data_IF_006800350469
#
_entry.id   IF_006800350469
#
_cell.length_a   1.000
_cell.length_b   1.000
_cell.length_c   1.000
_cell.angle_alpha   90.00
_cell.angle_beta   90.00
_cell.angle_gamma   90.00
#
_symmetry.space_group_name_H-M   'P 1'
#
loop_
_entity.id
_entity.type
_entity.pdbx_description
1 polymer ?
#
# COMPACT_ATOMS: atom_id res chain seq x y z
N UNK A 1 -8.67 -7.82 30.02
CA UNK A 1 -9.20 -7.00 30.87
C UNK A 1 -9.86 -7.35 31.93
N UNK A 2 -11.27 -7.40 31.65
CA UNK A 2 -12.20 -7.71 33.10
C UNK A 2 -11.74 -9.13 33.45
N UNK A 3 -11.02 -9.81 33.28
CA UNK A 3 -10.71 -11.12 33.76
C UNK A 3 -9.47 -11.36 34.84
N UNK A 4 -8.81 -10.17 34.96
CA UNK A 4 -7.51 -9.76 35.04
C UNK A 4 -7.83 -8.10 36.28
N UNK A 5 -8.72 -7.80 36.21
CA UNK A 5 -9.30 -6.44 37.12
C UNK A 5 -7.81 -5.16 36.56
N UNK A 6 -7.74 -5.32 35.59
CA UNK A 6 -6.77 -4.20 34.68
C UNK A 6 -7.43 -2.90 33.86
N UNK A 7 -6.87 -1.48 34.18
CA UNK A 7 -7.03 -0.69 33.38
C UNK A 7 -6.15 -0.67 31.89
N UNK A 8 -6.80 -0.73 30.38
CA UNK A 8 -6.12 -0.56 29.47
C UNK A 8 -6.07 0.59 28.92
N UNK A 9 -4.62 1.13 28.46
CA UNK A 9 -4.61 2.42 28.14
C UNK A 9 -4.03 2.11 26.69
N UNK A 10 -4.72 2.56 25.43
CA UNK A 10 -4.27 2.24 23.99
C UNK A 10 -4.36 3.13 23.78
N UNK A 11 -3.15 3.46 22.78
CA UNK A 11 -2.43 4.99 22.18
C UNK A 11 -2.08 4.63 20.46
N UNK A 12 -3.87 5.40 19.87
CA UNK A 12 -3.72 4.59 18.43
C UNK A 12 -4.47 6.37 17.96
N UNK A 13 -4.00 6.04 16.55
CA UNK A 13 -4.85 6.82 15.38
C UNK A 13 -6.02 6.49 14.93
N UNK A 14 -6.15 5.48 14.76
CA UNK A 14 -7.11 4.35 14.14
C UNK A 14 -8.73 4.79 14.88
N UNK A 15 -9.33 5.44 14.98
CA UNK A 15 -10.52 5.52 15.35
C UNK A 15 -11.99 4.30 15.14
N UNK A 16 -11.78 3.31 14.60
CA UNK A 16 -12.71 2.66 14.41
C UNK A 16 -12.55 0.92 15.36
N UNK A 17 -10.72 1.04 15.56
CA UNK A 17 -10.24 0.34 16.62
C UNK A 17 -10.64 0.84 18.23
N UNK A 18 -10.61 2.35 17.77
CA UNK A 18 -11.16 2.65 19.25
C UNK A 18 -12.92 2.66 19.81
N UNK A 19 -13.33 2.62 18.62
CA UNK A 19 -15.17 2.43 18.93
C UNK A 19 -15.32 1.19 19.27
N UNK A 20 -14.55 -0.07 19.03
CA UNK A 20 -14.67 -1.26 18.95
C UNK A 20 -13.86 -1.61 20.59
N UNK A 21 -13.15 -1.50 20.90
CA UNK A 21 -11.98 -1.64 22.08
C UNK A 21 -12.03 -0.72 23.31
N UNK A 22 -12.25 0.45 23.29
CA UNK A 22 -12.45 1.36 24.23
C UNK A 22 -13.85 1.88 24.94
N UNK A 23 -13.64 1.99 26.14
CA UNK A 23 -14.47 2.38 26.92
C UNK A 23 -14.92 3.77 26.99
N UNK A 24 -13.73 4.40 26.96
CA UNK A 24 -13.63 5.68 27.15
C UNK A 24 -12.63 6.10 26.08
N UNK A 25 -12.93 7.70 25.45
CA UNK A 25 -11.94 8.22 24.41
C UNK A 25 -11.43 9.61 24.73
N UNK A 26 -10.10 9.73 24.76
CA UNK A 26 -9.33 10.96 25.24
C UNK A 26 -8.56 11.49 23.56
N UNK A 27 -9.06 12.57 22.96
CA UNK A 27 -8.71 12.97 21.40
C UNK A 27 -7.82 14.08 21.87
N UNK A 28 -6.77 14.46 21.82
CA UNK A 28 -5.21 15.17 21.90
C UNK A 28 -5.00 15.79 19.91
N UNK A 29 -4.25 17.00 20.41
CA UNK A 29 -3.78 17.90 19.05
C UNK A 29 -2.93 18.79 19.66
N UNK A 30 -1.52 18.87 19.09
CA UNK A 30 -0.59 19.70 19.35
C UNK A 30 -0.49 19.52 20.91
N UNK A 31 -0.31 18.64 22.03
CA UNK A 31 -0.34 18.34 23.25
C UNK A 31 -1.21 18.68 24.29
N UNK A 32 -2.16 18.96 23.44
CA UNK A 32 -3.47 19.68 24.53
C UNK A 32 -4.68 18.64 23.84
N UNK A 33 -5.49 18.23 25.08
CA UNK A 33 -6.79 17.39 25.25
C UNK A 33 -7.89 18.45 24.40
N UNK A 34 -8.59 17.85 23.38
CA UNK A 34 -9.37 18.49 22.59
C UNK A 34 -10.76 17.93 22.76
N UNK A 35 -11.16 17.08 22.88
CA UNK A 35 -11.85 16.14 23.20
C UNK A 35 -12.21 14.65 23.90
N UNK A 36 -13.02 14.87 25.06
CA UNK A 36 -13.13 13.51 26.17
C UNK A 36 -14.50 13.27 26.48
N UNK A 37 -14.58 11.66 25.96
CA UNK A 37 -16.36 11.73 26.78
C UNK A 37 -16.21 9.62 26.73
N UNK A 38 -17.29 8.87 27.12
CA UNK A 38 -17.85 7.71 26.86
C UNK A 38 -17.63 7.54 25.12
N UNK A 39 -16.87 6.55 24.33
CA UNK A 39 -16.32 6.61 23.11
C UNK A 39 -17.71 6.60 22.35
N UNK A 40 -18.84 5.68 22.70
CA UNK A 40 -20.03 5.69 21.60
C UNK A 40 -20.28 7.12 21.50
N UNK A 41 -21.23 7.67 22.79
CA UNK A 41 -21.25 8.94 23.08
C UNK A 41 -20.94 10.29 22.33
N UNK A 42 -19.57 9.94 22.60
CA UNK A 42 -18.32 10.95 22.09
C UNK A 42 -18.59 11.05 20.26
N UNK A 43 -18.34 9.87 19.70
CA UNK A 43 -18.30 9.24 17.91
C UNK A 43 -19.67 9.66 17.58
N UNK A 44 -20.67 9.66 18.01
CA UNK A 44 -22.05 9.59 17.49
C UNK A 44 -22.26 11.81 17.43
N UNK A 45 -21.77 12.21 18.96
CA UNK A 45 -21.79 13.48 19.16
C UNK A 45 -20.74 14.66 19.10
N UNK A 46 -20.10 13.86 18.28
CA UNK A 46 -18.39 14.77 17.94
C UNK A 46 -18.66 16.85 18.15
N UNK A 47 -17.60 17.13 18.92
CA UNK A 47 -17.94 18.86 19.50
C UNK A 47 -16.72 19.22 18.24
N UNK A 48 -15.43 18.80 18.25
CA UNK A 48 -14.24 19.24 18.12
C UNK A 48 -13.82 19.26 16.39
N UNK A 49 -13.31 20.03 15.74
CA UNK A 49 -13.30 20.39 14.71
C UNK A 49 -12.14 19.09 14.13
N UNK A 50 -10.98 18.97 14.90
CA UNK A 50 -10.64 18.13 14.98
C UNK A 50 -11.10 16.65 15.12
N UNK A 51 -12.00 16.37 15.47
CA UNK A 51 -12.28 15.30 16.09
C UNK A 51 -13.50 14.30 14.71
N UNK A 52 -14.35 15.48 14.10
CA UNK A 52 -14.73 15.10 12.97
C UNK A 52 -13.98 15.36 11.68
N UNK A 53 -13.11 16.24 11.59
CA UNK A 53 -11.72 15.59 10.49
C UNK A 53 -11.41 14.04 10.58
N UNK A 54 -10.51 13.72 11.97
CA UNK A 54 -10.13 12.36 12.16
C UNK A 54 -11.17 11.02 11.79
N UNK A 55 -12.97 11.77 12.09
CA UNK A 55 -13.91 10.62 11.89
C UNK A 55 -13.87 10.49 10.42
N UNK A 56 -13.83 11.78 9.47
CA UNK A 56 -14.21 11.64 8.52
C UNK A 56 -13.08 10.80 7.09
N UNK A 57 -11.64 11.39 7.69
CA UNK A 57 -10.50 10.76 6.96
C UNK A 57 -10.54 9.14 7.44
N UNK A 58 -11.43 9.07 8.27
CA UNK A 58 -11.45 7.50 8.71
C UNK A 58 -12.41 6.51 7.63
N UNK A 59 -13.42 7.09 7.44
CA UNK A 59 -14.31 6.90 6.41
C UNK A 59 -14.36 6.85 4.92
N UNK A 60 -12.85 7.64 5.12
CA UNK A 60 -12.46 8.33 3.60
C UNK A 60 -12.67 7.43 2.31
N UNK A 61 -13.71 7.44 1.34
CA UNK A 61 -14.11 6.93 0.13
C UNK A 61 -13.52 7.57 -1.42
N UNK A 62 -13.19 7.38 -1.95
CA UNK A 62 -12.05 7.43 -3.25
C UNK A 62 -13.39 7.27 -4.35
N UNK A 63 -13.44 7.92 -5.76
CA UNK A 63 -14.19 7.63 -6.69
C UNK A 63 -13.31 7.24 -7.77
N UNK A 64 -13.56 6.17 -8.05
CA UNK A 64 -12.00 5.13 -9.09
C UNK A 64 -12.57 5.53 -10.58
N UNK A 65 -12.19 5.91 -11.80
CA UNK A 65 -12.28 6.04 -12.81
C UNK A 65 -12.76 4.83 -13.59
N UNK A 66 -13.41 4.61 -14.33
CA UNK A 66 -13.76 3.27 -15.01
C UNK A 66 -12.43 2.53 -15.68
N UNK A 67 -12.35 1.23 -15.34
CA UNK A 67 -11.29 0.31 -15.71
C UNK A 67 -10.94 0.59 -17.30
N UNK A 68 -10.15 0.92 -17.84
CA UNK A 68 -10.13 0.36 -19.66
C UNK A 68 -10.50 -1.10 -20.01
N UNK A 69 -10.81 -1.45 -21.28
CA UNK A 69 -10.49 -2.83 -21.49
C UNK A 69 -9.58 -3.54 -21.44
N UNK A 70 -9.77 -4.84 -20.89
CA UNK A 70 -8.90 -5.81 -20.63
C UNK A 70 -7.40 -6.03 -21.69
N UNK A 71 -6.48 -5.45 -20.76
CA UNK A 71 -5.04 -5.93 -22.16
C UNK A 71 -4.01 -6.00 -21.32
N UNK A 72 -3.43 -7.60 -20.68
CA UNK A 72 -2.28 -8.04 -19.84
C UNK A 72 -1.33 -6.89 -19.86
N UNK A 73 -1.17 -6.56 -18.48
CA UNK A 73 0.77 -5.79 -17.90
C UNK A 73 1.08 -6.62 -17.69
N UNK A 74 0.89 -7.93 -16.28
CA UNK A 74 1.62 -7.77 -15.57
C UNK A 74 1.07 -9.94 -15.96
N UNK A 75 1.62 -11.02 -16.09
CA UNK A 75 1.14 -11.97 -15.74
C UNK A 75 1.90 -13.01 -15.29
N UNK A 76 1.47 -13.57 -13.91
CA UNK A 76 1.63 -14.44 -12.99
C UNK A 76 1.49 -15.54 -13.84
N UNK A 77 1.86 -17.04 -13.58
CA UNK A 77 1.61 -18.40 -14.16
C UNK A 77 2.76 -19.29 -13.12
N UNK A 78 1.74 -19.91 -12.14
CA UNK A 78 2.12 -21.00 -11.48
C UNK A 78 3.54 -20.58 -10.42
N UNK A 79 3.39 -19.38 -10.63
CA UNK A 79 4.67 -19.33 -9.31
C UNK A 79 4.62 -19.92 -8.34
N UNK A 80 5.56 -20.41 -7.72
CA UNK A 80 6.65 -21.00 -6.63
C UNK A 80 7.66 -20.95 -6.22
N UNK A 81 7.76 -20.67 -5.04
CA UNK A 81 8.76 -19.97 -4.03
C UNK A 81 9.10 -20.99 -2.73
N UNK A 82 9.99 -21.31 -2.75
CA UNK A 82 10.34 -22.14 -1.78
C UNK A 82 12.08 -21.71 -1.06
N UNK A 83 12.11 -21.37 0.53
CA UNK A 83 13.07 -21.18 1.31
C UNK A 83 13.96 -22.64 1.63
N UNK A 84 14.85 -22.27 2.26
CA UNK A 84 15.42 -23.51 2.87
C UNK A 84 15.59 -22.99 4.54
N UNK A 85 15.45 -23.91 5.28
CA UNK A 85 14.79 -23.94 6.67
C UNK A 85 16.36 -24.54 7.07
N UNK A 86 16.66 -23.87 8.60
CA UNK A 86 17.86 -24.43 9.46
C UNK A 86 18.12 -25.65 9.39
N UNK A 87 18.81 -26.19 9.14
CA UNK A 87 19.04 -27.91 9.32
C UNK A 87 18.55 -28.54 10.62
N UNK A 88 18.00 -29.08 11.10
CA UNK A 88 17.56 -29.55 12.55
C UNK A 88 19.11 -30.35 13.01
N UNK A 89 19.50 -31.22 12.20
CA UNK A 89 20.89 -32.06 12.78
C UNK A 89 21.75 -32.02 11.59
N UNK A 90 23.34 -32.59 11.69
CA UNK A 90 24.28 -32.49 10.75
C UNK A 90 23.85 -33.06 9.82
N UNK A 91 23.38 -34.79 10.14
CA UNK A 91 22.79 -35.44 8.56
C UNK A 91 21.61 -35.14 8.27
N UNK A 92 20.72 -34.67 8.42
CA UNK A 92 19.15 -33.90 8.19
C UNK A 92 19.21 -33.27 6.74
N UNK A 93 18.61 -34.11 5.72
CA UNK A 93 18.18 -32.96 4.62
C UNK A 93 17.41 -31.49 5.22
N UNK A 94 18.23 -30.23 4.26
CA UNK A 94 17.43 -29.66 4.27
C UNK A 94 16.02 -29.41 3.94
N UNK A 95 15.48 -29.23 5.41
CA UNK A 95 13.85 -28.87 4.72
C UNK A 95 13.61 -27.56 4.27
N UNK A 96 12.32 -27.06 3.47
CA UNK A 96 11.82 -26.32 2.80
C UNK A 96 10.63 -25.68 3.58
N UNK A 97 10.63 -24.66 3.39
CA UNK A 97 9.45 -23.28 3.32
C UNK A 97 8.62 -22.82 2.32
N UNK A 98 7.78 -23.81 1.52
CA UNK A 98 6.79 -22.82 0.76
C UNK A 98 6.18 -22.31 0.72
N UNK A 99 7.19 -20.60 0.46
CA UNK A 99 5.97 -19.30 0.85
C UNK A 99 4.93 -19.00 -0.60
N UNK A 100 5.40 -19.17 -1.53
CA UNK A 100 4.60 -18.84 -2.71
C UNK A 100 4.11 -20.68 -3.47
N UNK A 101 2.91 -21.05 -3.40
CA UNK A 101 2.19 -22.37 -4.07
C UNK A 101 1.33 -21.99 -4.83
N UNK A 102 2.00 -22.16 -6.32
CA UNK A 102 1.05 -22.07 -7.41
C UNK A 102 0.40 -20.92 -7.65
N UNK A 103 0.83 -19.64 -7.67
CA UNK A 103 -0.21 -18.38 -7.72
C UNK A 103 -0.05 -18.26 -9.25
N UNK A 104 -1.24 -18.13 -9.77
CA UNK A 104 -1.25 -17.32 -11.17
C UNK A 104 -2.55 -16.24 -11.09
N UNK A 105 -2.25 -15.20 -11.70
CA UNK A 105 -3.31 -14.01 -11.40
C UNK A 105 -2.71 -13.16 -13.03
N UNK A 106 -3.65 -12.63 -13.64
CA UNK A 106 -3.34 -11.55 -14.50
C UNK A 106 -3.56 -9.69 -13.67
N UNK A 107 -2.69 -8.88 -14.35
CA UNK A 107 -3.17 -7.54 -13.81
C UNK A 107 -2.81 -7.00 -15.04
N UNK A 108 -4.07 -6.22 -15.50
CA UNK A 108 -4.29 -5.75 -16.98
C UNK A 108 -3.97 -4.02 -16.84
N UNK A 109 -3.88 -3.65 -18.08
CA UNK A 109 -3.14 -1.83 -18.12
C UNK A 109 -4.15 -1.07 -17.40
N UNK A 110 -3.81 -0.62 -17.15
CA UNK A 110 -4.88 0.58 -16.15
C UNK A 110 -5.42 0.20 -15.20
N UNK A 111 -5.62 -1.20 -14.36
CA UNK A 111 -5.88 -1.93 -13.67
C UNK A 111 -5.53 -1.62 -12.31
N UNK A 112 -6.33 -1.36 -11.01
CA UNK A 112 -5.76 -1.00 -9.68
C UNK A 112 -6.06 -2.70 -9.05
N UNK A 113 -5.26 -3.27 -9.08
CA UNK A 113 -5.30 -4.62 -8.50
C UNK A 113 -5.08 -4.39 -6.83
N UNK A 114 -5.95 -5.17 -5.94
CA UNK A 114 -5.25 -5.07 -4.65
C UNK A 114 -4.80 -6.38 -4.11
N UNK A 115 -3.95 -6.87 -3.17
CA UNK A 115 -3.30 -8.27 -2.53
C UNK A 115 -3.52 -7.93 -1.20
N UNK A 116 -4.44 -8.68 -0.62
CA UNK A 116 -4.68 -8.93 0.85
C UNK A 116 -4.61 -9.96 1.46
N UNK A 117 -4.15 -10.17 2.55
CA UNK A 117 -4.20 -11.64 3.57
C UNK A 117 -2.75 -10.83 4.89
N UNK A 118 -3.11 -12.17 5.98
CA UNK A 118 -2.58 -11.99 7.15
C UNK A 118 -1.11 -11.64 7.04
N UNK A 119 0.25 -11.25 7.98
CA UNK A 119 1.32 -11.10 7.88
C UNK A 119 1.59 -12.78 7.69
N UNK A 120 2.86 -12.67 7.05
CA UNK A 120 3.57 -14.04 6.50
C UNK A 120 2.59 -15.10 5.91
N UNK A 121 1.68 -14.69 5.25
CA UNK A 121 0.91 -15.18 4.10
C UNK A 121 1.91 -15.26 2.55
N UNK A 122 2.84 -14.65 2.36
CA UNK A 122 3.95 -14.85 1.34
C UNK A 122 3.47 -13.47 0.50
N UNK A 123 2.78 -12.22 1.10
CA UNK A 123 2.81 -11.46 0.01
C UNK A 123 3.89 -10.97 -0.15
N UNK A 124 4.87 -10.64 0.54
CA UNK A 124 6.39 -9.80 0.22
C UNK A 124 7.20 -10.80 -0.42
N UNK A 125 7.07 -11.99 -0.70
CA UNK A 125 7.84 -12.55 -0.89
C UNK A 125 7.42 -12.97 -2.23
N UNK A 126 6.19 -13.09 -3.07
CA UNK A 126 5.86 -12.70 -4.53
C UNK A 126 5.75 -11.41 -5.11
N UNK A 127 5.69 -9.94 -4.25
CA UNK A 127 6.15 -9.11 -4.48
C UNK A 127 7.64 -9.25 -5.01
N UNK A 128 8.64 -9.43 -4.11
CA UNK A 128 10.00 -9.65 -4.22
C UNK A 128 10.07 -10.61 -5.98
N UNK A 129 9.44 -11.98 -6.35
CA UNK A 129 9.22 -12.69 -7.47
C UNK A 129 8.87 -11.51 -8.70
N UNK A 130 7.82 -11.18 -8.78
CA UNK A 130 7.26 -9.65 -9.64
C UNK A 130 8.76 -8.80 -9.66
N UNK A 131 9.13 -8.23 -8.58
CA UNK A 131 10.43 -7.37 -8.84
C UNK A 131 11.50 -7.75 -9.11
N UNK A 132 11.99 -9.46 -9.53
CA UNK A 132 12.88 -9.63 -10.34
C UNK A 132 13.96 -10.12 -9.31
N UNK A 133 13.47 -9.64 -8.04
CA UNK A 133 14.51 -9.37 -6.56
C UNK A 133 14.62 -11.03 -6.17
N UNK A 134 13.65 -12.07 -6.21
CA UNK A 134 13.62 -13.42 -6.27
C UNK A 134 13.24 -14.63 -7.24
N UNK A 135 14.67 -15.72 -7.73
CA UNK A 135 13.85 -16.29 -8.33
C UNK A 135 12.83 -17.65 -8.31
N UNK A 136 11.96 -17.81 -8.97
CA UNK A 136 11.30 -18.90 -8.95
C UNK A 136 11.62 -19.96 -8.88
N UNK A 137 10.97 -21.15 -8.36
CA UNK A 137 11.46 -22.80 -8.27
C UNK A 137 10.79 -23.25 -9.49
N UNK A 138 9.38 -22.85 -9.90
CA UNK A 138 8.80 -23.17 -10.67
C UNK A 138 7.40 -21.78 -11.47
N UNK A 139 6.87 -22.05 -12.72
CA UNK A 139 5.76 -20.86 -12.72
C UNK A 139 6.96 -19.94 -14.06
N UNK A 140 6.17 -18.71 -13.87
CA UNK A 140 6.91 -17.86 -14.58
C UNK A 140 5.97 -16.28 -14.14
N UNK A 141 6.76 -15.16 -14.46
CA UNK A 141 6.37 -14.17 -14.21
C UNK A 141 6.88 -13.38 -15.42
N UNK A 142 5.79 -12.34 -16.08
CA UNK A 142 5.92 -11.61 -17.38
C UNK A 142 5.55 -10.40 -17.31
N UNK A 143 6.09 -9.21 -17.55
CA UNK A 143 5.94 -8.17 -17.80
C UNK A 143 5.70 -7.75 -19.64
N UNK A 144 4.10 -7.46 -19.81
CA UNK A 144 3.99 -6.93 -21.02
C UNK A 144 4.85 -8.25 -22.00
N UNK A 145 4.57 -9.66 -22.12
CA UNK A 145 5.29 -10.29 -22.46
C UNK A 145 6.38 -10.42 -22.67
N UNK A 146 7.45 -10.08 -21.48
CA UNK A 146 9.09 -10.08 -21.00
C UNK A 146 8.87 -10.94 -20.03
N UNK A 147 9.96 -11.66 -19.94
CA UNK A 147 10.29 -12.79 -18.90
C UNK A 147 10.63 -12.06 -17.96
N UNK A 148 10.35 -11.67 -16.32
CA UNK A 148 11.18 -11.08 -15.32
C UNK A 148 12.06 -12.39 -14.89
N UNK A 149 13.37 -12.29 -14.81
CA UNK A 149 14.04 -13.12 -14.02
C UNK A 149 15.06 -12.38 -13.21
N UNK A 150 15.62 -12.85 -12.64
CA UNK A 150 16.46 -12.09 -11.27
C UNK A 150 17.52 -11.78 -12.28
N UNK A 151 17.85 -12.08 -13.21
CA UNK A 151 19.34 -11.24 -13.95
C UNK A 151 17.93 -10.03 -14.93
N UNK A 152 18.20 -9.00 -13.80
CA UNK A 152 17.20 -7.66 -14.59
C UNK A 152 17.29 -6.92 -15.92
N UNK A 153 16.31 -6.86 -16.72
CA UNK A 153 16.44 -6.60 -17.70
C UNK A 153 16.41 -5.07 -17.38
N UNK A 154 17.19 -3.78 -17.66
CA UNK A 154 17.16 -2.54 -17.39
C UNK A 154 15.31 -1.81 -17.92
N UNK A 155 14.98 -2.36 -19.33
CA UNK A 155 13.82 -2.14 -19.86
C UNK A 155 12.79 -2.55 -18.76
N UNK A 156 12.58 -3.88 -18.48
CA UNK A 156 11.80 -4.20 -17.59
C UNK A 156 11.89 -3.46 -15.93
N UNK A 157 12.83 -3.39 -15.45
CA UNK A 157 12.92 -2.28 -14.20
C UNK A 157 12.59 -1.09 -15.03
N UNK A 158 13.04 0.23 -15.88
CA UNK A 158 12.28 1.45 -15.83
C UNK A 158 10.87 1.23 -15.83
N UNK A 159 9.91 0.32 -16.33
CA UNK A 159 8.96 0.14 -16.81
C UNK A 159 8.12 -0.16 -15.27
N UNK A 160 8.97 -1.04 -14.32
CA UNK A 160 8.20 -1.14 -13.04
C UNK A 160 8.90 -0.95 -11.85
N UNK A 161 7.86 0.09 -10.75
CA UNK A 161 8.80 0.69 -9.81
C UNK A 161 8.16 0.10 -8.70
N UNK A 162 8.26 0.32 -7.40
CA UNK A 162 8.39 0.04 -6.13
C UNK A 162 7.77 1.10 -5.03
N UNK A 163 7.09 1.42 -4.29
CA UNK A 163 7.44 2.33 -3.23
C UNK A 163 6.99 1.45 -1.94
N UNK A 164 7.97 1.19 -1.03
CA UNK A 164 7.95 0.29 0.32
C UNK A 164 7.51 0.89 1.53
N UNK A 165 7.22 -0.09 2.63
CA UNK A 165 6.11 0.48 3.37
C UNK A 165 6.72 1.66 4.51
N UNK A 166 8.48 1.86 4.87
CA UNK A 166 9.14 2.53 5.13
C UNK A 166 9.88 4.01 4.23
N UNK A 167 9.09 4.81 4.06
CA UNK A 167 9.45 5.59 3.17
C UNK A 167 11.22 5.86 4.06
N UNK A 168 11.13 5.92 5.46
CA UNK A 168 12.54 6.17 6.44
C UNK A 168 13.63 5.83 5.89
N UNK A 169 13.19 4.03 6.35
CA UNK A 169 14.52 3.58 5.93
C UNK A 169 15.48 3.24 4.19
N UNK A 170 14.01 3.55 3.24
CA UNK A 170 14.34 3.70 1.62
C UNK A 170 14.89 4.90 1.28
N UNK A 171 15.07 6.03 2.52
CA UNK A 171 15.92 7.04 1.50
C UNK A 171 17.48 7.24 2.80
N UNK A 172 18.81 7.79 1.45
CA UNK A 172 19.42 8.15 2.72
C UNK A 172 19.18 9.66 2.82
N UNK A 173 19.53 9.75 4.27
CA UNK A 173 19.12 10.90 4.83
C UNK A 173 20.14 12.13 5.07
N UNK A 174 20.89 11.84 3.89
CA UNK A 174 22.15 12.67 3.48
C UNK A 174 21.92 13.26 2.13
N UNK A 175 21.02 12.88 1.36
CA UNK A 175 20.67 13.13 -0.18
C UNK A 175 20.05 14.20 -0.14
N UNK A 176 20.26 15.37 -1.09
CA UNK A 176 18.85 15.71 -0.82
C UNK A 176 17.33 15.39 -1.93
N UNK A 177 16.34 15.74 -2.12
CA UNK A 177 15.22 15.09 -2.29
C UNK A 177 15.50 15.07 -4.26
N UNK A 178 16.38 16.35 -5.03
CA UNK A 178 16.74 15.86 -6.21
C UNK A 178 17.44 14.65 -6.74
N UNK A 179 18.48 14.22 -5.56
CA UNK A 179 18.84 12.97 -5.77
C UNK A 179 18.64 11.79 -5.20
N UNK A 180 17.09 11.75 -4.78
CA UNK A 180 16.39 11.20 -3.88
C UNK A 180 15.87 10.39 -5.54
N UNK A 181 14.41 11.65 -5.74
CA UNK A 181 13.98 10.90 -6.68
C UNK A 181 14.38 10.50 -7.84
N UNK A 182 15.88 10.89 -8.66
CA UNK A 182 16.22 10.87 -9.71
C UNK A 182 17.34 9.27 -9.64
N UNK A 183 17.04 8.50 -8.06
CA UNK A 183 18.00 6.89 -8.36
C UNK A 183 17.16 6.19 -9.20
N UNK A 184 16.00 6.31 -9.85
CA UNK A 184 15.94 5.62 -10.94
C UNK A 184 16.36 5.66 -12.22
N UNK A 185 16.79 7.14 -12.66
CA UNK A 185 17.80 7.36 -13.62
C UNK A 185 18.88 6.39 -14.19
N UNK A 186 19.61 5.46 -12.89
CA UNK A 186 20.64 4.75 -12.90
C UNK A 186 20.52 3.56 -13.04
N UNK A 187 19.10 3.42 -13.90
CA UNK A 187 18.83 1.69 -14.44
C UNK A 187 18.28 2.69 -15.71
N UNK A 188 18.13 3.47 -16.57
CA UNK A 188 17.91 4.14 -17.74
C UNK A 188 19.19 4.24 -18.73
N UNK A 189 19.36 3.77 -20.03
CA UNK A 189 19.95 3.84 -20.82
C UNK A 189 20.34 5.20 -21.41
N UNK A 190 19.51 6.32 -21.49
CA UNK A 190 19.75 7.42 -21.81
C UNK A 190 18.71 8.50 -20.60
N UNK A 191 19.16 8.52 -19.51
CA UNK A 191 18.91 9.22 -18.52
C UNK A 191 18.72 11.40 -18.88
N UNK A 192 17.32 11.59 -18.50
CA UNK A 192 17.53 13.03 -18.71
C UNK A 192 18.62 14.35 -18.12
N UNK A 193 19.04 14.80 -18.76
CA UNK A 193 20.54 15.53 -18.66
C UNK A 193 20.16 16.98 -18.65
N UNK A 194 20.65 18.34 -18.09
CA UNK A 194 20.30 19.66 -17.83
C UNK A 194 18.85 19.90 -17.37
N UNK A 195 18.44 20.86 -18.42
CA UNK A 195 17.38 21.48 -17.84
C UNK A 195 16.16 20.20 -18.46
N UNK A 196 16.07 19.54 -19.13
CA UNK A 196 15.17 18.35 -18.93
C UNK A 196 15.22 17.47 -17.87
N UNK A 197 16.45 17.17 -17.09
CA UNK A 197 15.91 16.85 -15.88
C UNK A 197 15.48 17.82 -14.75
N UNK A 198 15.74 18.79 -14.94
CA UNK A 198 15.45 19.90 -14.06
C UNK A 198 13.60 20.10 -14.03
N UNK A 199 13.70 19.82 -15.21
CA UNK A 199 12.00 20.07 -15.70
C UNK A 199 11.25 18.84 -15.22
N UNK A 200 11.23 17.82 -14.98
CA UNK A 200 10.70 16.28 -15.04
C UNK A 200 10.85 16.33 -13.96
N UNK A 201 12.08 17.09 -12.58
CA UNK A 201 12.22 17.14 -11.67
C UNK A 201 11.13 17.53 -10.95
N UNK A 202 11.10 19.01 -11.38
CA UNK A 202 9.63 19.78 -11.35
C UNK A 202 8.63 19.54 -11.80
N UNK A 203 8.42 18.93 -12.63
CA UNK A 203 6.79 17.97 -12.87
C UNK A 203 6.45 17.40 -12.04
N UNK A 204 7.28 16.40 -11.73
CA UNK A 204 6.99 15.14 -11.01
C UNK A 204 6.81 15.47 -9.41
N UNK A 205 7.22 16.70 -8.70
CA UNK A 205 7.23 17.22 -7.53
C UNK A 205 6.03 18.21 -7.36
N UNK A 206 5.30 18.79 -8.62
CA UNK A 206 4.19 19.09 -9.03
C UNK A 206 3.09 18.33 -8.60
N UNK A 207 3.03 16.66 -9.25
CA UNK A 207 2.45 16.23 -9.70
C UNK A 207 2.12 15.14 -7.85
N UNK A 208 3.13 15.14 -7.39
CA UNK A 208 2.64 14.69 -5.73
C UNK A 208 2.43 15.94 -4.68
N UNK A 209 1.97 16.71 -5.22
CA UNK A 209 1.59 17.96 -4.27
C UNK A 209 2.55 18.71 -3.71
N UNK A 210 3.79 19.06 -4.07
CA UNK A 210 5.38 19.31 -4.01
C UNK A 210 5.84 20.49 -4.73
N UNK A 211 6.43 21.51 -4.11
CA UNK A 211 6.85 22.61 -4.80
C UNK A 211 8.26 21.81 -5.54
N UNK A 212 8.10 22.77 -6.46
CA UNK A 212 9.39 22.59 -7.11
C UNK A 212 11.09 22.81 -6.47
N UNK A 213 11.04 23.87 -5.63
CA UNK A 213 11.87 24.24 -4.75
C UNK A 213 12.30 22.99 -3.67
N UNK A 214 11.59 22.32 -3.45
CA UNK A 214 11.46 21.09 -2.38
C UNK A 214 12.63 20.27 -2.76
N UNK A 215 13.37 20.12 -3.87
CA UNK A 215 13.82 19.35 -5.05
C UNK A 215 15.47 19.54 -4.12
N UNK A 216 16.02 20.78 -3.20
CA UNK A 216 16.75 20.75 -2.91
C UNK A 216 16.87 20.96 -1.45
N UNK A 217 15.82 20.67 -0.60
CA UNK A 217 15.83 20.16 0.45
C UNK A 217 16.03 18.88 1.31
N UNK A 218 16.59 18.41 2.17
CA UNK A 218 16.89 17.47 2.60
C UNK A 218 15.84 16.67 3.27
N UNK A 219 15.32 15.51 3.00
CA UNK A 219 14.61 14.40 3.46
C UNK A 219 13.85 14.43 4.78
N UNK A 220 15.21 14.44 5.76
CA UNK A 220 14.59 14.97 7.10
C UNK A 220 13.94 16.57 7.35
N UNK A 221 13.58 17.53 6.65
CA UNK A 221 12.65 18.34 6.07
C UNK A 221 11.73 18.21 6.48
N UNK A 222 11.14 16.93 5.70
CA UNK A 222 9.86 16.55 5.63
C UNK A 222 8.58 16.07 6.38
N UNK A 223 7.46 15.92 6.58
CA UNK A 223 6.61 15.47 7.24
C UNK A 223 6.78 14.09 6.66
N UNK A 224 6.04 13.29 8.16
CA UNK A 224 6.11 11.84 7.44
C UNK A 224 5.09 11.03 5.96
N UNK A 225 3.67 12.60 5.75
CA UNK A 225 3.20 12.35 4.18
C UNK A 225 3.48 13.02 3.11
N UNK A 226 4.80 14.16 3.67
CA UNK A 226 5.34 14.33 2.34
C UNK A 226 6.49 13.08 2.03
N UNK A 227 7.14 12.86 2.64
CA UNK A 227 8.13 11.92 2.53
C UNK A 227 7.61 10.60 1.66
N UNK A 228 6.21 10.18 1.81
CA UNK A 228 5.90 9.63 1.19
C UNK A 228 5.62 10.13 -0.23
N UNK A 229 5.11 10.97 0.00
CA UNK A 229 4.96 12.01 -1.39
C UNK A 229 6.26 11.65 -2.34
N UNK A 230 7.21 12.01 -1.41
CA UNK A 230 8.81 11.79 -2.15
C UNK A 230 9.29 10.36 -2.34
N UNK A 231 8.46 9.14 -1.85
CA UNK A 231 8.62 8.17 -2.29
C UNK A 231 7.86 7.53 -3.63
N UNK A 232 6.57 8.30 -3.57
CA UNK A 232 5.60 8.09 -5.09
C UNK A 232 6.49 9.39 -6.07
N UNK A 233 6.85 10.05 -5.55
CA UNK A 233 7.36 10.92 -6.79
C UNK A 233 8.47 10.32 -7.27
N UNK A 234 9.55 9.44 -6.70
CA UNK A 234 10.95 8.36 -6.82
C UNK A 234 9.95 7.20 -7.64
N UNK A 235 9.18 6.32 -7.46
CA UNK A 235 8.48 5.63 -8.30
C UNK A 235 7.92 6.17 -9.71
N UNK A 236 7.43 7.38 -9.48
CA UNK A 236 6.43 8.06 -11.06
C UNK A 236 7.82 8.81 -11.86
N UNK A 237 8.72 9.32 -11.19
CA UNK A 237 9.47 10.07 -12.61
C UNK A 237 10.26 8.99 -13.63
N UNK A 238 9.92 7.87 -13.75
CA UNK A 238 10.47 7.19 -14.55
C UNK A 238 8.90 6.92 -15.63
N UNK A 239 7.88 7.69 -15.13
CA UNK A 239 6.43 6.94 -16.22
C UNK A 239 6.52 5.87 -16.18
N UNK A 240 6.29 4.62 -15.32
CA UNK A 240 6.37 3.42 -15.56
C UNK A 240 4.66 3.14 -15.45
N UNK A 241 5.03 1.69 -16.18
CA UNK A 241 3.44 1.14 -16.52
C UNK A 241 2.86 0.48 -15.18
N UNK A 242 3.81 -0.16 -14.44
CA UNK A 242 2.74 -0.75 -13.21
C UNK A 242 3.94 -0.10 -12.13
N UNK A 243 3.09 0.51 -10.34
CA UNK A 243 3.58 0.46 -9.74
C UNK A 243 3.56 -0.38 -8.42
N UNK A 244 4.11 -1.33 -7.57
CA UNK A 244 3.95 -2.13 -6.48
C UNK A 244 4.06 -1.23 -5.34
N UNK A 245 3.00 -0.78 -4.59
CA UNK A 245 2.62 -0.58 -3.65
C UNK A 245 2.72 -1.68 -2.61
N UNK A 246 4.03 -1.65 -1.64
CA UNK A 246 3.99 -2.71 -0.54
C UNK A 246 3.97 -2.52 0.53
N UNK A 247 2.82 -2.11 1.70
CA UNK A 247 2.22 -1.48 2.56
C UNK A 247 2.17 0.10 2.64
N UNK A 248 2.50 0.42 1.82
CA UNK A 248 2.87 2.07 1.17
C UNK A 248 1.92 3.06 2.36
N UNK A 249 1.19 2.73 3.36
CA UNK A 249 -0.29 3.81 4.01
C UNK A 249 -0.19 3.39 5.03
N UNK A 250 0.36 1.98 5.46
CA UNK A 250 0.33 1.37 7.09
C UNK A 250 0.75 2.26 7.92
N UNK A 251 1.83 2.95 8.10
CA UNK A 251 2.62 3.44 9.09
C UNK A 251 2.33 4.96 8.99
N UNK A 252 1.56 5.54 8.10
CA UNK A 252 0.42 7.18 8.01
C UNK A 252 -0.51 6.98 8.92
N UNK A 253 -0.53 8.49 9.86
CA UNK A 253 -1.84 9.15 10.61
C UNK A 253 -3.33 8.64 9.72
N UNK A 254 -4.68 8.35 9.99
CA UNK A 254 -5.50 8.54 9.10
C UNK A 254 -5.87 9.51 8.25
N UNK A 255 -5.17 11.18 8.69
CA UNK A 255 -5.39 11.87 8.35
C UNK A 255 -4.27 12.19 6.73
N UNK A 256 -2.95 11.81 6.94
CA UNK A 256 -2.33 11.82 5.84
C UNK A 256 -2.71 10.75 5.03
N UNK A 257 -3.25 9.40 5.49
CA UNK A 257 -3.24 8.48 4.40
C UNK A 257 -4.63 8.45 3.88
N UNK A 258 -5.53 9.09 3.91
CA UNK A 258 -6.45 9.53 2.96
C UNK A 258 -6.36 10.88 2.10
N UNK A 259 -5.08 11.56 2.51
CA UNK A 259 -4.38 12.51 1.22
C UNK A 259 -3.46 11.88 0.32
N UNK A 260 -3.23 10.40 0.89
CA UNK A 260 -2.05 9.59 -0.18
C UNK A 260 -2.73 9.21 -0.92
N UNK A 261 -4.08 8.38 -0.16
CA UNK A 261 -5.43 7.46 -1.22
C UNK A 261 -5.89 8.78 -2.24
N UNK A 262 -5.96 9.77 -1.87
CA UNK A 262 -6.24 10.70 -3.04
C UNK A 262 -5.40 10.96 -4.00
N UNK A 263 -3.87 11.40 -3.45
CA UNK A 263 -3.05 12.01 -4.53
C UNK A 263 -3.13 10.50 -5.58
N UNK A 264 -3.13 8.74 -5.18
CA UNK A 264 -2.93 8.08 -5.90
C UNK A 264 -4.12 7.66 -7.31
N UNK A 265 -5.58 8.34 -6.54
CA UNK A 265 -6.60 8.53 -7.62
C UNK A 265 -6.37 9.66 -8.82
N UNK A 266 -5.98 10.72 -8.01
CA UNK A 266 -5.20 12.05 -9.60
C UNK A 266 -4.18 11.24 -10.06
N UNK A 267 -3.03 10.96 -9.67
CA UNK A 267 -2.22 9.95 -10.35
C UNK A 267 -2.87 8.74 -11.81
N UNK A 268 -3.60 8.29 -10.95
CA UNK A 268 -4.20 7.10 -12.00
C UNK A 268 -4.77 7.56 -13.14
N UNK A 269 -5.80 8.95 -12.86
CA UNK A 269 -6.45 9.85 -13.60
C UNK A 269 -5.21 10.14 -14.57
N UNK A 270 -4.26 11.24 -14.20
CA UNK A 270 -3.29 11.90 -14.97
C UNK A 270 -2.58 10.79 -15.80
N UNK A 271 -2.32 10.02 -15.61
CA UNK A 271 -0.95 9.02 -16.26
C UNK A 271 -1.50 8.04 -16.44
N UNK A 272 -2.25 7.26 -16.23
CA UNK A 272 -3.15 5.97 -16.92
C UNK A 272 -2.51 5.01 -15.95
N UNK A 273 -2.28 4.84 -14.58
CA UNK A 273 -1.31 4.42 -13.73
C UNK A 273 -1.70 2.89 -13.94
N UNK A 274 -1.18 1.91 -13.70
CA UNK A 274 -1.44 -0.05 -13.27
C UNK A 274 -0.67 0.37 -11.81
N UNK A 275 -1.43 -0.41 -11.06
CA UNK A 275 -0.70 -1.08 -9.61
C UNK A 275 -1.13 -1.59 -9.46
N UNK A 276 -0.08 -2.62 -8.23
CA UNK A 276 -0.55 -3.49 -6.91
C UNK A 276 0.08 -3.26 -5.84
N UNK A 277 -1.59 -3.55 -5.16
CA UNK A 277 -1.62 -2.69 -3.57
C UNK A 277 -1.46 -3.50 -2.94
N UNK A 278 -0.47 -3.88 -2.33
CA UNK A 278 -0.23 -4.94 -1.22
C UNK A 278 -0.65 -4.48 -0.06
N UNK A 279 -1.69 -4.88 0.70
CA UNK A 279 -1.82 -4.12 2.00
C UNK A 279 -2.64 -5.50 3.35
N UNK A 280 -2.72 -5.53 4.58
CA UNK A 280 -3.19 -5.99 5.23
C UNK A 280 -4.29 -5.46 5.61
N UNK A 281 -5.07 -4.26 5.54
CA UNK A 281 -6.03 -3.34 5.53
C UNK A 281 -7.20 -3.41 4.18
N UNK A 282 -8.01 -4.46 5.03
CA UNK A 282 -9.06 -4.35 3.59
C UNK A 282 -9.53 -3.03 3.50
N UNK A 283 -9.65 -2.50 4.54
CA UNK A 283 -11.01 -1.12 4.40
C UNK A 283 -9.90 -0.15 2.95
N UNK A 284 -8.63 0.26 3.19
CA UNK A 284 -7.87 1.07 2.42
C UNK A 284 -8.17 0.29 0.58
N UNK A 285 -8.28 -1.28 0.29
CA UNK A 285 -7.91 -1.72 -0.40
C UNK A 285 -9.27 -1.65 -1.14
N UNK A 286 -10.39 -1.87 -0.34
CA UNK A 286 -11.64 -0.90 -0.66
C UNK A 286 -11.86 -0.08 -1.35
N UNK A 287 -11.21 0.92 -0.63
CA UNK A 287 -11.56 1.85 -1.54
C UNK A 287 -10.97 2.45 -2.40
N UNK A 288 -9.44 2.01 -3.14
CA UNK A 288 -8.52 1.77 -3.95
C UNK A 288 -8.34 1.17 -5.10
N UNK A 289 -8.95 -0.21 -5.17
CA UNK A 289 -8.25 -1.48 -6.18
C UNK A 289 -10.16 -1.55 -6.81
N UNK A 290 -9.91 -2.17 -8.28
CA UNK A 290 -11.26 -2.13 -9.08
C UNK A 290 -11.32 -4.10 -8.58
N UNK A 291 -10.55 -4.53 -8.34
CA UNK A 291 -10.21 -5.91 -7.99
C UNK A 291 -9.39 -6.54 -6.83
N UNK A 292 -9.72 -7.54 -6.29
CA UNK A 292 -9.00 -7.83 -5.64
C UNK A 292 -8.71 -9.13 -5.06
N UNK A 293 -7.04 -9.54 -4.47
CA UNK A 293 -6.51 -10.76 -4.11
C UNK A 293 -6.78 -11.34 -3.28
N UNK A 294 -7.20 -12.38 -2.50
CA UNK A 294 -6.67 -12.52 -1.29
C UNK A 294 -5.94 -13.99 -1.24
N UNK A 295 -4.94 -13.56 -0.47
CA UNK A 295 -3.65 -15.01 -0.52
C UNK A 295 -3.66 -15.32 1.44
N UNK A 296 -4.09 -16.50 1.09
CA UNK A 296 -3.80 -17.31 2.55
C UNK A 296 -2.50 -17.74 1.98
N UNK A 297 -1.55 -18.42 3.36
CA UNK A 297 -0.38 -19.38 3.47
C UNK A 297 0.65 -19.92 1.90
N UNK A 298 0.62 -18.53 1.30
CA UNK A 298 1.27 -19.20 -0.07
C UNK A 298 0.41 -19.02 -1.57
N UNK A 299 -1.21 -18.84 -1.39
CA UNK A 299 -1.89 -19.43 -2.03
C UNK A 299 -3.02 -18.47 -2.04
N UNK A 300 -3.48 -17.64 -3.68
CA UNK A 300 -4.68 -16.85 -4.25
C UNK A 300 -5.91 -17.90 -3.75
N UNK A 301 -6.57 -17.90 -2.59
CA UNK A 301 -7.97 -18.60 -1.95
C UNK A 301 -8.97 -17.83 -2.56
N UNK A 302 -9.35 -16.85 -2.99
CA UNK A 302 -10.17 -15.68 -3.39
C UNK A 302 -9.79 -14.72 -4.54
N UNK A 303 -10.30 -14.58 -5.64
CA UNK A 303 -10.06 -13.02 -6.52
C UNK A 303 -11.78 -13.19 -6.99
N UNK A 304 -12.15 -11.68 -6.86
CA UNK A 304 -13.00 -11.26 -7.81
C UNK A 304 -12.76 -9.44 -7.43
N UNK A 305 -14.15 -9.02 -8.02
CA UNK A 305 -14.26 -7.54 -8.07
C UNK A 305 -13.88 -7.02 -6.48
N UNK A 306 -13.12 -5.93 -5.98
CA UNK A 306 -13.27 -5.45 -4.35
C UNK A 306 -15.08 -5.43 -4.36
N UNK A 307 -15.64 -4.94 -4.73
CA UNK A 307 -16.92 -5.12 -4.48
C UNK A 307 -17.39 -5.88 -4.05
N UNK A 308 -17.14 -7.20 -4.50
CA UNK A 308 -17.84 -8.67 -4.51
C UNK A 308 -17.08 -9.45 -3.84
N UNK A 309 -16.04 -9.19 -3.36
CA UNK A 309 -15.47 -9.31 -2.22
C UNK A 309 -15.42 -9.09 -0.97
N UNK A 310 -15.86 -7.83 -1.06
CA UNK A 310 -16.39 -7.28 0.36
C UNK A 310 -18.11 -7.49 1.09
N UNK A 311 -18.69 -7.85 -0.26
CA UNK A 311 -20.40 -7.60 -0.47
C UNK A 311 -20.63 -9.03 -0.20
N UNK A 312 -19.42 -10.22 -0.84
CA UNK A 312 -20.42 -11.35 -0.82
C UNK A 312 -18.80 -12.51 -0.96
N UNK A 313 -18.05 -12.88 0.34
CA UNK A 313 -16.94 -13.44 0.31
C UNK A 313 -17.00 -14.69 0.05
N UNK A 314 -16.82 -15.43 -0.87
CA UNK A 314 -17.34 -17.00 -0.82
C UNK A 314 -16.13 -17.65 -0.16
N UNK A 315 -15.06 -17.79 0.50
CA UNK A 315 -14.16 -18.21 0.86
C UNK A 315 -14.56 -18.12 2.38
N UNK A 316 -13.76 -19.19 3.30
CA UNK A 316 -14.01 -18.82 4.82
C UNK A 316 -12.97 -18.09 5.64
N UNK A 317 -11.88 -17.91 4.89
CA UNK A 317 -10.65 -17.23 5.32
C UNK A 317 -11.14 -15.64 4.72
N UNK A 318 -11.66 -15.14 3.86
CA UNK A 318 -11.73 -14.17 3.04
C UNK A 318 -12.83 -13.50 3.79
N UNK A 319 -13.91 -14.43 4.40
CA UNK A 319 -15.06 -13.77 5.48
C UNK A 319 -14.17 -13.57 6.82
N UNK A 320 -13.70 -14.31 7.38
CA UNK A 320 -12.84 -14.13 8.78
C UNK A 320 -11.94 -13.00 8.96
N UNK A 321 -11.62 -12.50 7.54
CA UNK A 321 -10.55 -11.20 7.69
C UNK A 321 -11.54 -10.36 7.78
N UNK A 322 -12.28 -10.21 6.66
CA UNK A 322 -13.59 -8.77 6.59
C UNK A 322 -14.34 -8.44 8.13
N UNK A 323 -14.31 -9.81 8.48
CA UNK A 323 -15.52 -9.70 9.77
C UNK A 323 -13.95 -9.22 11.00
N UNK A 324 -12.89 -9.61 11.01
CA UNK A 324 -12.01 -9.42 11.82
C UNK A 324 -11.67 -7.96 11.82
N UNK A 325 -11.64 -6.87 10.59
CA UNK A 325 -11.46 -5.28 10.10
C UNK A 325 -12.57 -4.84 11.37
N UNK A 326 -12.08 -3.96 12.14
CA UNK A 326 -12.65 -2.98 12.99
C UNK A 326 -13.60 -1.86 11.94
N UNK A 327 -14.47 -1.74 11.98
CA UNK A 327 -15.60 -0.84 11.75
C UNK A 327 -15.97 0.18 12.46
N UNK A 328 -15.96 1.51 11.90
CA UNK A 328 -16.61 2.83 12.51
C UNK A 328 -18.35 2.25 12.57
N UNK A 329 -19.00 3.59 13.92
CA UNK A 329 -20.09 2.80 13.41
C UNK A 329 -21.03 3.84 12.59
N UNK A 330 -21.76 3.42 11.90
CA UNK A 330 -22.88 4.47 11.04
C UNK A 330 -23.63 5.42 11.69
N UNK A 331 -23.05 6.96 11.64
CA UNK A 331 -23.22 7.71 12.16
C UNK A 331 -25.00 7.68 11.31
N UNK A 332 -26.08 7.40 11.81
CA UNK A 332 -27.57 7.99 11.33
C UNK A 332 -27.60 9.57 10.50
N UNK A 333 -27.10 9.38 9.57
CA UNK A 333 -27.34 10.61 8.76
C UNK A 333 -28.98 11.26 8.75
N UNK A 334 -29.27 11.32 9.90
CA UNK A 334 -30.83 11.94 10.20
C UNK A 334 -31.27 12.96 9.36
N UNK A 335 -31.90 12.33 8.80
CA UNK A 335 -32.88 13.31 7.95
C UNK A 335 -33.15 14.82 8.43
N UNK A 336 -32.71 15.44 7.59
CA UNK A 336 -32.94 16.87 7.78
C UNK A 336 -33.07 17.38 6.92
#
# INVERSE_FOLDING_TARGET
VREFDMGLMIITHDLAVVADLADRIVVMRHGEVVETGVTQTLLHNMQHPYTKMLFAASNHQVTLPEPPAPSPLLEVKGAVRDYPLPRKNLFAKPEHFRAVKDVSFTLYRGERLGLVGESGCGKSTLTRAILGLEPLQSGEICLDGMAITTTQNPEIRRRMQVVFQDPFGSFNPRHRVDRLITEPFYTLTDPPKGTARSDLIAETLRAVGLQPEDSQKYVHQFSGGQRQRIAIARALITRPELILFDEAVSALDVSVRAQILDLLVELCEAYGLSYLFISHDLSVVRTITDRCLVMQKGEIVEAAATEEIFANPKHPYTRALIAAAPQLPELDQGAA
#
